data_IF_989200413855
#
_entry.id   IF_989200413855
#
_cell.length_a   1.000
_cell.length_b   1.000
_cell.length_c   1.000
_cell.angle_alpha   90.00
_cell.angle_beta   90.00
_cell.angle_gamma   90.00
#
_symmetry.space_group_name_H-M   'P 1'
#
loop_
_entity.id
_entity.type
_entity.pdbx_description
1 polymer ?
#
# COMPACT_ATOMS: atom_id res chain seq x y z
N UNK A 1 -2.25 -31.59 -1.88
CA UNK A 1 -2.56 -30.43 -1.83
C UNK A 1 -1.82 -29.74 -3.00
N UNK A 2 -2.32 -29.18 -3.70
CA UNK A 2 -1.52 -28.55 -4.96
C UNK A 2 -2.60 -27.78 -5.36
N UNK A 3 -3.22 -26.56 -5.45
CA UNK A 3 -4.08 -25.48 -5.90
C UNK A 3 -3.58 -24.31 -5.25
N UNK A 4 -3.36 -23.78 -6.19
CA UNK A 4 -2.87 -21.82 -6.07
C UNK A 4 -3.95 -21.58 -5.18
N UNK A 5 -3.53 -20.80 -4.19
CA UNK A 5 -4.90 -19.86 -3.73
C UNK A 5 -4.65 -18.43 -4.43
N UNK A 6 -6.36 -18.41 -4.63
CA UNK A 6 -6.46 -17.05 -5.93
C UNK A 6 -5.60 -15.44 -5.26
N UNK A 7 -4.86 -15.57 -4.52
CA UNK A 7 -4.17 -15.01 -3.74
C UNK A 7 -2.28 -14.88 -4.06
N UNK A 8 -2.21 -16.22 -5.07
CA UNK A 8 -0.90 -16.26 -5.63
C UNK A 8 0.21 -17.02 -4.27
N UNK A 9 -0.27 -17.16 -2.94
CA UNK A 9 0.75 -17.61 -2.23
C UNK A 9 0.08 -19.10 -1.24
N UNK A 10 0.95 -20.05 -1.45
CA UNK A 10 0.72 -21.04 -0.84
C UNK A 10 0.55 -20.72 0.71
N UNK A 11 -0.27 -21.52 1.02
CA UNK A 11 -0.35 -21.15 2.75
C UNK A 11 0.76 -21.29 3.97
N UNK A 12 1.95 -21.47 3.38
CA UNK A 12 2.81 -22.04 3.89
C UNK A 12 3.96 -20.49 4.12
N UNK A 13 4.24 -19.90 5.64
CA UNK A 13 4.89 -19.28 6.29
C UNK A 13 6.31 -18.97 5.43
N UNK A 14 7.29 -19.63 5.32
CA UNK A 14 8.68 -19.69 4.65
C UNK A 14 8.16 -18.88 2.93
N UNK A 15 7.01 -18.67 2.22
CA UNK A 15 7.13 -18.18 1.18
C UNK A 15 6.45 -16.84 1.35
N UNK A 16 5.76 -16.38 2.32
CA UNK A 16 5.53 -15.24 2.87
C UNK A 16 6.84 -14.88 3.61
N UNK A 17 7.83 -14.96 4.81
CA UNK A 17 8.95 -14.50 4.92
C UNK A 17 9.99 -14.72 4.20
N UNK A 18 9.96 -15.20 2.97
CA UNK A 18 11.16 -15.23 1.66
C UNK A 18 11.05 -13.90 0.84
N UNK A 19 9.58 -13.25 0.95
CA UNK A 19 8.80 -12.43 -0.56
C UNK A 19 8.39 -10.95 0.46
N UNK A 20 7.99 -11.30 1.58
CA UNK A 20 7.32 -10.30 2.02
C UNK A 20 8.03 -8.96 2.85
N UNK A 21 9.34 -9.79 3.55
CA UNK A 21 9.99 -8.81 4.19
C UNK A 21 10.87 -7.98 3.18
N UNK A 22 11.37 -8.73 1.84
CA UNK A 22 11.84 -7.91 0.90
C UNK A 22 10.83 -6.93 0.74
N UNK A 23 9.90 -7.01 0.18
CA UNK A 23 9.03 -6.24 -0.71
C UNK A 23 8.10 -4.90 0.62
N UNK A 24 8.00 -5.31 1.56
CA UNK A 24 8.04 -4.37 2.81
C UNK A 24 8.88 -3.13 2.76
N UNK A 25 10.14 -3.84 3.27
CA UNK A 25 11.30 -3.07 2.79
C UNK A 25 11.57 -1.80 1.78
N UNK A 26 10.96 -2.45 0.50
CA UNK A 26 11.27 -1.91 -1.10
C UNK A 26 10.05 -0.77 -0.74
N UNK A 27 8.64 -1.26 -0.22
CA UNK A 27 7.68 0.03 -0.26
C UNK A 27 7.81 0.84 0.83
N UNK A 28 8.37 0.42 2.27
CA UNK A 28 9.00 1.34 2.80
C UNK A 28 10.10 2.61 2.08
N UNK A 29 10.96 2.20 1.68
CA UNK A 29 11.79 2.47 1.25
C UNK A 29 11.62 3.75 -0.09
N UNK A 30 10.62 3.18 -0.83
CA UNK A 30 9.32 4.31 -1.68
C UNK A 30 8.65 5.25 -0.57
N UNK A 31 7.79 4.73 0.06
CA UNK A 31 7.02 5.63 0.88
C UNK A 31 8.11 6.84 1.64
N UNK A 32 9.24 5.79 2.26
CA UNK A 32 10.28 6.98 2.99
C UNK A 32 10.93 7.80 2.03
N UNK A 33 11.38 7.88 0.87
CA UNK A 33 12.20 8.27 0.00
C UNK A 33 14.17 7.56 0.19
N UNK A 34 14.05 6.61 1.24
CA UNK A 34 15.44 6.16 1.48
C UNK A 34 16.19 5.43 0.14
N UNK A 35 15.68 5.26 -0.90
CA UNK A 35 16.08 4.20 -1.94
C UNK A 35 17.33 4.38 -2.50
N UNK A 36 17.50 6.30 -2.58
CA UNK A 36 18.91 6.87 -3.38
C UNK A 36 18.16 6.86 -4.55
N UNK A 37 17.71 5.92 -5.67
CA UNK A 37 17.13 5.58 -7.62
C UNK A 37 15.89 5.98 -7.83
N UNK A 38 14.91 5.67 -6.58
CA UNK A 38 13.83 5.76 -6.58
C UNK A 38 13.26 6.70 -5.79
N UNK A 39 13.12 7.90 -6.84
CA UNK A 39 12.37 9.31 -6.11
C UNK A 39 10.78 9.27 -6.24
N UNK A 40 10.22 9.06 -5.16
CA UNK A 40 8.49 8.95 -5.54
C UNK A 40 8.58 10.46 -6.08
N UNK A 41 7.44 10.54 -6.82
CA UNK A 41 7.12 12.00 -7.27
C UNK A 41 5.50 12.08 -6.56
N UNK A 42 5.80 12.83 -5.51
CA UNK A 42 4.24 13.41 -5.18
C UNK A 42 3.44 14.04 -5.74
N UNK A 43 4.35 15.12 -6.25
CA UNK A 43 3.92 16.42 -7.16
C UNK A 43 2.78 15.60 -7.92
N UNK A 44 3.11 14.62 -8.84
CA UNK A 44 2.52 14.56 -9.96
C UNK A 44 1.39 13.41 -9.28
N UNK A 45 1.21 12.96 -8.42
CA UNK A 45 0.45 12.15 -7.69
C UNK A 45 -0.34 12.71 -6.83
N UNK A 46 -0.33 13.63 -6.56
CA UNK A 46 -1.28 14.89 -5.98
C UNK A 46 -1.90 15.40 -6.58
N UNK A 47 -1.67 15.35 -8.75
CA UNK A 47 -2.42 16.30 -9.45
C UNK A 47 -3.20 15.39 -9.74
N UNK A 48 -2.59 14.13 -9.70
CA UNK A 48 -3.58 13.34 -10.32
C UNK A 48 -5.12 12.85 -9.07
N UNK A 49 -4.51 13.24 -8.15
CA UNK A 49 -5.61 13.04 -6.79
C UNK A 49 -6.82 14.09 -7.15
N UNK A 50 -6.01 15.14 -7.47
CA UNK A 50 -6.67 16.66 -7.23
C UNK A 50 -7.65 16.77 -8.48
N UNK A 51 -7.46 16.07 -10.01
CA UNK A 51 -7.98 15.53 -10.95
C UNK A 51 -9.17 14.96 -11.34
N UNK A 52 -8.91 13.89 -10.13
CA UNK A 52 -10.02 13.32 -9.53
C UNK A 52 -10.83 13.60 -8.45
N UNK A 53 -10.52 15.01 -7.98
CA UNK A 53 -11.68 15.41 -6.98
C UNK A 53 -11.05 15.18 -5.61
N UNK A 54 -10.28 14.19 -5.01
CA UNK A 54 -10.19 13.65 -3.98
C UNK A 54 -9.71 14.86 -2.49
N UNK A 55 -10.46 14.66 -1.81
CA UNK A 55 -10.26 15.37 -0.66
C UNK A 55 -8.86 14.76 -0.29
N UNK A 56 -7.70 15.57 0.51
CA UNK A 56 -6.66 15.42 0.81
C UNK A 56 -6.70 14.91 2.56
N UNK A 57 -7.60 13.90 2.73
CA UNK A 57 -7.75 13.09 3.43
C UNK A 57 -7.47 11.73 4.04
N UNK A 58 -7.01 11.18 5.08
CA UNK A 58 -6.31 9.95 5.02
C UNK A 58 -7.28 8.60 4.51
N UNK A 59 -8.38 9.13 4.89
CA UNK A 59 -8.74 7.58 3.82
C UNK A 59 -9.23 8.13 2.68
N UNK A 60 -9.86 9.08 2.44
CA UNK A 60 -10.44 9.51 0.60
C UNK A 60 -8.83 8.91 0.14
N UNK A 61 -7.12 9.49 0.75
CA UNK A 61 -6.43 9.18 -0.34
C UNK A 61 -5.97 7.58 -0.05
N UNK A 62 -6.05 7.16 0.98
CA UNK A 62 -5.80 5.70 0.82
C UNK A 62 -6.58 4.75 -0.31
N UNK A 63 -8.11 5.17 0.16
CA UNK A 63 -8.73 4.59 -0.80
C UNK A 63 -9.07 4.95 -2.45
N UNK A 64 -8.41 6.05 -2.38
CA UNK A 64 -7.70 5.83 -4.00
C UNK A 64 -6.45 5.65 -4.48
N UNK A 65 -5.66 5.75 -3.48
CA UNK A 65 -4.52 4.81 -3.72
C UNK A 65 -4.68 3.43 -3.77
N UNK A 66 -5.59 2.73 -3.08
CA UNK A 66 -6.05 0.98 -3.46
C UNK A 66 -6.54 0.75 -4.26
N UNK A 67 -7.42 2.13 -4.88
CA UNK A 67 -8.61 1.73 -6.09
C UNK A 67 -7.34 2.14 -7.33
N UNK A 68 -6.27 2.88 -7.50
CA UNK A 68 -5.01 2.60 -8.44
C UNK A 68 -4.58 2.11 -8.42
N UNK A 69 -3.90 1.25 -7.43
CA UNK A 69 -2.91 0.05 -7.02
C UNK A 69 -3.63 -0.86 -8.11
N UNK A 70 -5.11 -1.41 -7.10
CA UNK A 70 -5.35 -2.56 -7.39
C UNK A 70 -6.30 -2.70 -8.51
N UNK A 71 -6.72 -2.04 -8.88
CA UNK A 71 -7.79 -1.64 -10.00
C UNK A 71 -9.03 -1.68 -9.46
N UNK A 72 -9.74 -2.04 -8.23
CA UNK A 72 -10.90 -2.43 -7.50
C UNK A 72 -11.00 -1.35 -6.25
N UNK A 73 -12.08 -1.00 -5.50
CA UNK A 73 -12.15 -0.66 -4.26
C UNK A 73 -11.96 -1.71 -3.56
N UNK A 74 -11.31 -1.60 -2.23
CA UNK A 74 -10.79 -2.00 -1.14
C UNK A 74 -12.23 -2.87 -0.44
N UNK A 75 -12.45 -3.74 0.24
CA UNK A 75 -13.29 -4.04 1.17
C UNK A 75 -13.01 -4.03 2.58
N UNK A 76 -14.24 -3.92 3.25
CA UNK A 76 -14.48 -3.00 4.84
C UNK A 76 -13.32 -3.36 5.64
N UNK A 77 -13.39 -5.05 5.60
CA UNK A 77 -11.99 -5.34 6.42
C UNK A 77 -10.64 -4.79 5.31
N UNK A 78 -10.32 -4.75 4.48
CA UNK A 78 -8.86 -4.31 3.98
C UNK A 78 -9.05 -2.70 4.61
N UNK A 79 -9.97 -1.94 4.47
CA UNK A 79 -10.29 -0.33 4.68
C UNK A 79 -9.41 -0.40 6.28
N UNK A 80 -10.47 -0.97 6.97
CA UNK A 80 -9.98 -1.12 8.47
C UNK A 80 -8.85 -1.43 8.75
N UNK A 81 -8.37 -2.48 7.83
CA UNK A 81 -6.52 -3.06 8.76
C UNK A 81 -6.08 -1.80 8.20
N UNK A 82 -5.87 -1.38 7.05
CA UNK A 82 -4.94 -0.27 6.24
C UNK A 82 -5.02 0.79 7.36
N UNK A 83 -6.27 1.37 7.68
CA UNK A 83 -6.28 2.92 8.18
C UNK A 83 -5.71 2.60 10.00
N UNK A 84 -6.33 1.38 10.54
CA UNK A 84 -5.63 1.17 11.53
C UNK A 84 -4.39 1.29 11.98
N UNK A 85 -3.60 0.77 10.55
CA UNK A 85 -2.20 0.65 10.65
C UNK A 85 -1.47 1.92 10.37
N UNK A 86 -2.22 2.77 9.37
CA UNK A 86 -1.84 3.89 9.22
C UNK A 86 -1.36 5.25 10.38
N UNK A 87 -2.86 4.87 11.12
CA UNK A 87 -2.53 5.89 12.28
C UNK A 87 -2.30 5.26 13.67
N UNK A 88 -1.22 4.41 13.06
CA UNK A 88 -0.34 3.87 14.36
C UNK A 88 1.35 4.23 13.90
N UNK A 89 1.24 5.05 12.65
CA UNK A 89 2.36 5.51 12.41
C UNK A 89 2.84 6.66 13.50
N UNK A 90 4.16 6.52 14.09
CA UNK A 90 4.86 7.68 15.32
C UNK A 90 4.55 9.10 15.28
N UNK A 91 4.45 9.72 14.21
CA UNK A 91 4.65 11.01 14.34
C UNK A 91 3.38 11.77 13.86
N UNK A 92 2.25 10.87 13.23
CA UNK A 92 1.33 11.58 12.84
C UNK A 92 1.49 11.98 11.09
N UNK A 93 0.15 12.49 10.25
CA UNK A 93 0.33 13.31 9.70
C UNK A 93 0.95 12.54 8.31
N UNK A 94 2.17 12.84 7.49
CA UNK A 94 2.77 12.71 6.54
C UNK A 94 3.19 10.80 6.58
N UNK A 95 3.26 10.75 8.08
CA UNK A 95 4.11 9.45 8.16
C UNK A 95 2.53 8.22 7.91
N UNK A 96 1.42 9.06 8.41
CA UNK A 96 0.23 8.20 8.03
C UNK A 96 0.10 7.53 6.62
N UNK A 97 0.04 8.26 6.08
CA UNK A 97 0.44 8.37 4.69
C UNK A 97 1.74 6.92 3.97
N UNK A 98 2.42 7.47 4.30
CA UNK A 98 3.48 6.29 3.99
C UNK A 98 3.17 5.48 4.58
N UNK A 99 2.62 4.96 5.92
CA UNK A 99 2.75 3.33 6.36
C UNK A 99 1.44 2.80 5.68
N UNK A 100 0.40 4.00 5.40
CA UNK A 100 -0.88 2.96 4.37
C UNK A 100 -0.75 2.97 2.99
N UNK A 101 0.04 3.66 2.18
CA UNK A 101 0.98 3.46 1.48
C UNK A 101 1.66 2.25 1.06
N UNK A 102 2.38 2.33 2.10
CA UNK A 102 3.06 0.90 2.36
C UNK A 102 2.63 -0.65 2.19
N UNK A 103 1.80 -0.47 3.14
CA UNK A 103 0.80 -1.52 3.70
C UNK A 103 -0.27 -2.26 2.44
N UNK A 104 -0.16 -0.91 1.43
CA UNK A 104 -1.24 -1.02 0.03
C UNK A 104 -0.38 -1.73 -1.05
N UNK A 105 1.07 -1.11 -0.97
CA UNK A 105 2.28 -1.76 -2.15
C UNK A 105 2.69 -2.69 -1.79
N UNK A 106 1.87 -3.28 -0.46
CA UNK A 106 2.56 -4.79 0.09
C UNK A 106 1.84 -5.54 -0.04
N UNK A 107 0.55 -5.43 0.18
CA UNK A 107 -0.66 -6.28 -0.37
C UNK A 107 -0.85 -7.60 -1.05
N UNK A 108 -1.34 -8.28 -1.15
CA UNK A 108 -1.13 -9.32 -2.38
C UNK A 108 -1.82 -8.97 -3.41
N UNK A 109 -3.03 -8.33 -3.13
CA UNK A 109 -3.94 -7.38 -3.94
C UNK A 109 -3.42 -6.68 -5.36
N UNK A 110 -2.02 -6.01 -4.71
CA UNK A 110 -1.00 -5.25 -5.70
C UNK A 110 -0.57 -6.53 -5.92
N UNK A 111 -0.15 -7.53 -6.65
CA UNK A 111 0.21 -8.47 -7.14
C UNK A 111 0.53 -8.95 -8.14
N UNK A 112 -1.03 -8.91 -8.61
CA UNK A 112 -1.64 -9.72 -9.63
C UNK A 112 -1.97 -8.30 -10.57
N UNK A 113 -0.80 -7.90 -11.15
CA UNK A 113 -1.15 -6.94 -12.69
C UNK A 113 0.76 -7.41 -13.30
#
# INVERSE_FOLDING_TARGET
FMWPAPNGYPDVGAYWQSNFLMRWNVGLAIATGVGGRLRPNPEALIALMEADGVPLELESVLGWLARYLWGRDWTDEERDITLNFAQQAPEGGEQQFAYGLALLMTAPAYQYK
#
